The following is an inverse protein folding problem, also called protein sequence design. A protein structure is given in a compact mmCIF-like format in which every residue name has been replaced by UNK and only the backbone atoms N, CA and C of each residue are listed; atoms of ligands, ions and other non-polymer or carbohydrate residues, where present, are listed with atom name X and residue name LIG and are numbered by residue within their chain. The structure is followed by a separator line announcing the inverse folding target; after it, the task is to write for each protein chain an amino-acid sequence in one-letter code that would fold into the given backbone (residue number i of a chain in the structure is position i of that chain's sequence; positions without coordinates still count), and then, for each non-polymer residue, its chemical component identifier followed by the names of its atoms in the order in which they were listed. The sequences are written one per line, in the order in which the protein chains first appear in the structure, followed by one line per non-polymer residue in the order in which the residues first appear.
data_IF_660920228295
#
_entry.id   IF_660920228295
#
_cell.length_a   1.000
_cell.length_b   1.000
_cell.length_c   1.000
_cell.angle_alpha   90.00
_cell.angle_beta   90.00
_cell.angle_gamma   90.00
#
_symmetry.space_group_name_H-M   'P 1'
#
loop_
_entity.id
_entity.type
_entity.pdbx_description
1 polymer ?
#
# COMPACT_ATOMS: atom_id res chain seq x y z
N UNK A 1 19.20 -8.57 2.34
CA UNK A 1 17.85 -8.31 2.65
C UNK A 1 17.31 -7.03 1.85
N UNK A 2 17.32 -6.66 0.73
CA UNK A 2 17.48 -5.20 0.32
C UNK A 2 15.92 -4.54 0.92
N UNK A 3 16.57 -3.63 1.60
CA UNK A 3 15.47 -2.43 2.20
C UNK A 3 14.30 -2.53 1.38
N UNK A 4 13.13 -2.37 1.70
CA UNK A 4 11.67 -1.79 1.16
C UNK A 4 12.26 -0.66 0.49
N UNK A 5 11.67 -0.62 -0.75
CA UNK A 5 11.74 0.92 -1.12
C UNK A 5 10.40 1.91 -0.43
N UNK A 6 11.10 3.06 -0.42
CA UNK A 6 10.13 4.13 0.44
C UNK A 6 8.68 3.98 -0.24
N UNK A 7 9.06 4.37 -1.53
CA UNK A 7 8.11 4.99 -2.83
C UNK A 7 8.17 4.01 -3.44
N UNK A 8 6.64 3.77 -4.13
CA UNK A 8 6.65 2.91 -5.25
C UNK A 8 5.82 3.78 -6.18
N UNK A 9 6.17 3.63 -7.88
CA UNK A 9 5.23 4.77 -8.98
C UNK A 9 4.62 3.64 -9.57
N UNK A 10 3.28 4.08 -10.05
CA UNK A 10 2.47 2.87 -10.05
C UNK A 10 1.37 3.58 -11.53
N UNK A 11 1.03 2.99 -12.58
CA UNK A 11 0.19 3.47 -13.88
C UNK A 11 -1.38 4.07 -12.89
N UNK A 12 -1.72 5.19 -12.61
CA UNK A 12 -3.44 5.74 -12.66
C UNK A 12 -4.61 4.47 -13.28
N UNK A 13 -5.35 4.12 -13.26
CA UNK A 13 -6.14 3.49 -13.49
C UNK A 13 -7.30 4.41 -14.50
N UNK A 14 -7.66 5.14 -13.93
CA UNK A 14 -8.37 6.44 -14.07
C UNK A 14 -7.63 7.66 -15.23
N UNK A 15 -6.52 7.69 -14.93
CA UNK A 15 -6.12 9.45 -16.10
C UNK A 15 -4.96 8.72 -16.31
N UNK A 16 -4.53 7.05 -16.36
CA UNK A 16 -2.95 6.67 -16.76
C UNK A 16 -1.80 7.23 -16.24
N UNK A 17 -2.31 8.66 -15.60
CA UNK A 17 -0.69 9.43 -14.58
C UNK A 17 0.30 8.70 -13.85
N UNK A 18 1.25 8.84 -13.63
CA UNK A 18 1.84 8.13 -12.79
C UNK A 18 1.69 8.28 -11.29
N UNK A 19 1.20 7.40 -10.13
CA UNK A 19 0.92 7.69 -8.98
C UNK A 19 1.96 7.20 -8.33
N UNK A 20 2.03 8.05 -7.21
CA UNK A 20 3.12 7.73 -6.23
C UNK A 20 2.69 6.95 -5.06
N UNK A 21 2.77 6.03 -4.61
CA UNK A 21 2.53 5.59 -2.96
C UNK A 21 4.06 5.51 -2.24
N UNK A 22 3.59 5.33 -1.24
CA UNK A 22 4.68 5.70 0.17
C UNK A 22 4.19 4.40 0.63
N UNK A 23 5.42 3.55 1.21
CA UNK A 23 5.42 2.18 2.46
C UNK A 23 4.94 3.11 3.48
N UNK A 24 3.50 2.60 3.93
CA UNK A 24 3.06 3.22 5.11
C UNK A 24 3.76 2.72 6.61
N UNK A 25 3.54 3.45 7.20
CA UNK A 25 4.04 3.33 8.39
C UNK A 25 3.43 2.16 9.56
N UNK A 26 3.65 1.32 9.16
CA UNK A 26 3.01 0.00 9.84
C UNK A 26 3.72 -0.30 11.48
N UNK A 27 3.63 -0.18 12.55
CA UNK A 27 4.48 -0.22 14.16
C UNK A 27 4.57 -1.40 13.77
N UNK A 28 4.27 -2.69 13.39
CA UNK A 28 4.95 -4.10 13.88
C UNK A 28 5.13 -4.92 12.66
N UNK A 29 4.50 -4.92 11.53
CA UNK A 29 4.21 -6.00 10.35
C UNK A 29 5.58 -6.16 9.96
N UNK A 30 6.60 -6.85 9.86
CA UNK A 30 8.02 -6.84 9.14
C UNK A 30 7.64 -7.57 8.05
N UNK A 31 6.13 -8.32 7.90
CA UNK A 31 5.75 -9.43 7.27
C UNK A 31 5.40 -9.19 5.88
N UNK A 32 4.45 -7.54 6.26
CA UNK A 32 4.13 -7.06 4.91
C UNK A 32 4.39 -5.93 5.02
N UNK A 33 4.42 -5.25 3.20
CA UNK A 33 4.93 -3.73 3.32
C UNK A 33 3.59 -2.90 2.80
N UNK A 34 2.90 -2.29 3.22
CA UNK A 34 1.60 -2.16 2.56
C UNK A 34 2.07 -0.72 2.30
N UNK A 35 1.68 -0.08 1.00
CA UNK A 35 1.60 1.31 0.66
C UNK A 35 0.76 1.54 -0.19
N UNK A 36 0.52 2.95 0.12
CA UNK A 36 -0.96 4.24 -0.19
C UNK A 36 -0.69 5.22 -0.91
N UNK A 37 -0.91 5.87 -1.69
CA UNK A 37 -0.58 6.49 -2.53
C UNK A 37 -2.39 7.59 -3.32
N UNK A 38 -2.61 8.47 -3.56
CA UNK A 38 -3.58 9.14 -3.89
C UNK A 38 -3.26 9.85 -5.51
N UNK A 39 -3.35 9.26 -6.70
CA UNK A 39 -3.33 10.55 -7.92
C UNK A 39 -3.61 11.52 -7.74
N UNK A 40 -3.04 12.56 -8.64
CA UNK A 40 -3.43 13.47 -8.94
C UNK A 40 -5.08 13.73 -9.41
N UNK A 41 -5.53 12.89 -9.70
CA UNK A 41 -7.11 12.92 -10.46
C UNK A 41 -7.66 12.43 -9.03
N UNK A 42 -7.28 12.10 -8.00
CA UNK A 42 -8.69 12.01 -7.17
C UNK A 42 -8.20 9.82 -6.85
N UNK A 43 -7.64 9.27 -7.74
CA UNK A 43 -7.94 7.98 -7.45
C UNK A 43 -6.92 7.40 -6.37
N UNK A 44 -7.10 6.76 -5.04
CA UNK A 44 -6.44 5.99 -4.51
C UNK A 44 -5.84 4.90 -5.16
N UNK A 45 -4.63 4.52 -4.70
CA UNK A 45 -3.49 3.22 -5.25
C UNK A 45 -3.87 2.63 -3.86
N UNK A 46 -3.70 1.41 -3.64
CA UNK A 46 -3.49 0.67 -2.40
C UNK A 46 -2.65 -0.08 -3.35
N UNK A 47 -1.94 -0.49 -2.22
CA UNK A 47 -0.73 -1.79 -3.10
C UNK A 47 -0.12 -2.71 -1.75
N UNK A 48 -0.10 -4.06 -1.85
CA UNK A 48 0.76 -4.53 -0.61
C UNK A 48 1.63 -5.55 -1.07
N UNK A 49 2.94 -5.93 -0.29
CA UNK A 49 3.78 -6.86 -0.72
C UNK A 49 3.98 -7.69 0.75
N UNK A 50 4.33 -9.03 0.89
CA UNK A 50 4.38 -9.67 1.74
C UNK A 50 3.51 -11.09 1.83
N UNK A 51 3.45 -11.73 3.22
CA UNK A 51 2.58 -12.47 3.52
C UNK A 51 0.85 -12.78 2.49
N UNK A 52 0.70 -13.27 1.95
CA UNK A 52 -0.52 -13.07 0.88
C UNK A 52 -2.14 -13.04 2.35
N UNK A 53 -2.04 -13.69 3.37
CA UNK A 53 -3.22 -13.62 4.30
C UNK A 53 -3.26 -11.71 4.74
N UNK A 54 -1.70 -11.45 5.24
CA UNK A 54 -1.73 -10.27 5.68
C UNK A 54 -1.91 -8.58 4.48
N UNK A 55 -1.41 -9.40 3.21
CA UNK A 55 -1.86 -8.90 1.86
C UNK A 55 -3.71 -8.54 1.45
N UNK A 56 -4.22 -10.21 1.62
CA UNK A 56 -5.62 -9.90 1.13
C UNK A 56 -6.38 -9.04 2.82
N UNK A 57 -5.74 -9.41 3.90
CA UNK A 57 -6.38 -8.55 4.99
C UNK A 57 -6.26 -6.84 4.60
N UNK A 58 -5.55 -6.29 4.44
CA UNK A 58 -4.74 -4.77 3.55
C UNK A 58 -5.61 -4.37 2.73
N UNK A 59 -6.06 -5.21 1.86
CA UNK A 59 -6.73 -5.02 0.66
C UNK A 59 -8.25 -4.93 1.11
N UNK A 60 -8.66 -5.51 1.86
CA UNK A 60 -10.26 -5.64 2.14
C UNK A 60 -10.67 -4.97 3.50
N UNK A 61 -9.92 -4.20 4.05
CA UNK A 61 -9.79 -3.37 4.86
C UNK A 61 -10.25 -1.67 4.00
N UNK A 62 -10.93 -1.53 4.73
CA UNK A 62 -11.65 0.43 4.06
C UNK A 62 -10.72 0.84 4.89
N UNK A 63 -10.57 2.14 3.99
CA UNK A 63 -9.41 2.84 4.17
C UNK A 63 -9.09 3.51 5.80
N UNK A 64 -8.09 3.46 5.85
CA UNK A 64 -7.69 3.80 7.07
C UNK A 64 -7.36 2.96 8.90
N UNK A 65 -8.33 2.02 8.09
CA UNK A 65 -8.80 1.21 9.19
C UNK A 65 -8.33 -0.31 9.61
N UNK A 66 -6.92 -0.49 8.60
CA UNK A 66 -6.36 -1.85 8.21
C UNK A 66 -5.66 -1.51 9.68
N UNK A 67 -5.96 -2.33 11.32
CA UNK A 67 -5.15 -2.57 12.07
C UNK A 67 -4.76 -4.22 12.00
N UNK A 68 -3.77 -4.63 11.86
CA UNK A 68 -3.28 -6.28 12.05
C UNK A 68 -2.80 -6.05 13.37
N UNK A 69 -3.87 -6.47 14.06
CA UNK A 69 -3.52 -7.14 15.26
C UNK A 69 -2.66 -8.28 15.31
N UNK A 70 -1.79 -8.05 15.84
CA UNK A 70 -0.78 -9.62 15.90
C UNK A 70 -1.53 -10.53 17.15
#
# INVERSE_FOLDING_TARGET
MSKPARVLTFKCVKCEKPVKVFLQKVSACSHIQPYQGVCGCGELKRHATGSKDAVESYLASPEGQWSHHH
#
